data_IF_119976589324
#
_entry.id   IF_119976589324
#
_cell.length_a   1.000
_cell.length_b   1.000
_cell.length_c   1.000
_cell.angle_alpha   90.00
_cell.angle_beta   90.00
_cell.angle_gamma   90.00
#
_symmetry.space_group_name_H-M   'P 1'
#
loop_
_entity.id
_entity.type
_entity.pdbx_description
1 polymer ?
#
# COMPACT_ATOMS: atom_id res chain seq x y z
N UNK A 1 15.86 17.03 14.27
CA UNK A 1 16.42 15.83 15.24
C UNK A 1 15.00 14.66 15.56
N UNK A 2 14.38 15.37 16.61
CA UNK A 2 13.20 14.25 16.95
C UNK A 2 11.76 13.94 16.20
N UNK A 3 11.66 15.21 15.43
CA UNK A 3 10.74 14.39 14.31
C UNK A 3 11.11 13.59 12.83
N UNK A 4 12.43 14.00 12.75
CA UNK A 4 12.65 12.78 11.80
C UNK A 4 13.11 11.72 12.24
N UNK A 5 13.38 11.33 13.68
CA UNK A 5 13.32 10.06 14.34
C UNK A 5 12.37 9.29 14.30
N UNK A 6 11.25 10.10 15.13
CA UNK A 6 10.13 9.45 14.81
C UNK A 6 9.54 8.87 13.71
N UNK A 7 9.59 9.82 12.48
CA UNK A 7 9.05 8.95 11.03
C UNK A 7 9.84 8.09 10.92
N UNK A 8 11.20 8.06 10.93
CA UNK A 8 12.19 6.68 10.75
C UNK A 8 11.79 5.51 11.94
N UNK A 9 11.25 5.75 12.76
CA UNK A 9 10.82 4.54 13.90
C UNK A 9 9.57 4.61 13.35
N UNK A 10 8.67 4.74 12.88
CA UNK A 10 7.30 4.52 12.36
C UNK A 10 7.48 3.67 11.22
N UNK A 11 8.19 4.10 9.97
CA UNK A 11 8.91 3.77 8.67
C UNK A 11 9.63 2.35 8.84
N UNK A 12 10.50 2.23 9.87
CA UNK A 12 11.18 0.91 10.61
C UNK A 12 10.03 -0.19 11.22
N UNK A 13 9.03 0.34 11.85
CA UNK A 13 7.97 -0.65 12.63
C UNK A 13 6.88 -1.09 10.95
N UNK A 14 6.63 -0.09 10.07
CA UNK A 14 6.02 -0.56 9.10
C UNK A 14 6.75 -1.40 8.67
N UNK A 15 7.94 -1.14 7.93
CA UNK A 15 8.81 -2.81 7.60
C UNK A 15 8.82 -3.95 8.24
N UNK A 16 8.75 -3.89 9.71
CA UNK A 16 8.83 -5.18 10.39
C UNK A 16 7.38 -5.83 9.94
N UNK A 17 6.41 -5.02 10.38
CA UNK A 17 5.28 -5.71 10.21
C UNK A 17 5.22 -6.00 9.04
N UNK A 18 5.66 -5.39 7.58
CA UNK A 18 5.35 -5.93 6.19
C UNK A 18 5.77 -7.39 6.58
N UNK A 19 7.31 -7.45 6.80
CA UNK A 19 7.85 -8.76 6.82
C UNK A 19 7.55 -9.55 7.39
N UNK A 20 6.26 -9.17 8.71
CA UNK A 20 5.89 -10.76 9.25
C UNK A 20 4.58 -10.74 8.73
N UNK A 21 3.76 -10.27 7.98
CA UNK A 21 2.95 -10.53 7.11
C UNK A 21 3.53 -11.89 6.40
N UNK A 22 4.57 -10.95 5.23
CA UNK A 22 5.07 -12.14 4.00
C UNK A 22 5.61 -13.15 4.98
N UNK A 23 6.33 -13.42 5.56
CA UNK A 23 6.31 -14.55 6.90
C UNK A 23 5.59 -15.45 7.13
N UNK A 24 3.96 -15.03 7.28
CA UNK A 24 2.64 -15.17 7.67
C UNK A 24 2.28 -16.18 5.96
N UNK A 25 2.48 -15.63 5.03
CA UNK A 25 2.18 -16.03 3.76
C UNK A 25 2.85 -17.10 3.58
N UNK A 26 4.24 -16.98 3.64
CA UNK A 26 5.25 -18.31 3.75
C UNK A 26 4.85 -19.52 4.24
N UNK A 27 4.49 -18.99 5.29
CA UNK A 27 3.86 -20.45 6.27
C UNK A 27 2.39 -20.58 6.23
N UNK A 28 1.87 -20.28 5.22
CA UNK A 28 0.63 -20.60 4.87
C UNK A 28 -0.72 -20.59 5.46
N UNK A 29 -0.28 -19.10 6.60
CA UNK A 29 -1.46 -18.48 7.45
C UNK A 29 -2.03 -17.34 7.12
N UNK A 30 -2.53 -17.35 5.99
CA UNK A 30 -3.20 -16.18 5.41
C UNK A 30 -3.62 -15.58 5.99
N UNK A 31 -5.29 -16.09 6.76
CA UNK A 31 -6.32 -15.37 7.41
C UNK A 31 -5.44 -14.57 8.81
N UNK A 32 -4.32 -14.83 9.17
CA UNK A 32 -3.50 -14.21 10.06
C UNK A 32 -2.99 -12.86 9.13
N UNK A 33 -2.05 -13.06 8.14
CA UNK A 33 -2.05 -12.44 7.65
C UNK A 33 -2.70 -11.30 6.89
N UNK A 34 -3.96 -11.51 6.21
CA UNK A 34 -4.58 -10.68 6.24
C UNK A 34 -5.11 -9.95 7.06
N UNK A 35 -5.66 -10.53 8.31
CA UNK A 35 -6.04 -9.55 9.65
C UNK A 35 -5.12 -9.06 10.06
N UNK A 36 -3.63 -9.18 10.05
CA UNK A 36 -2.89 -8.03 9.90
C UNK A 36 -2.32 -7.43 8.73
N UNK A 37 -2.70 -7.46 7.90
CA UNK A 37 -2.89 -6.47 6.97
C UNK A 37 -3.93 -5.39 7.17
N UNK A 38 -5.33 -5.91 7.24
CA UNK A 38 -6.46 -4.92 7.75
C UNK A 38 -6.59 -4.37 8.44
N UNK A 39 -5.56 -4.86 9.87
CA UNK A 39 -5.29 -4.12 11.36
C UNK A 39 -4.39 -3.15 10.83
N UNK A 40 -3.43 -3.45 9.71
CA UNK A 40 -1.94 -2.40 9.42
C UNK A 40 -2.46 -0.91 8.65
N UNK A 41 -3.62 -1.13 7.65
CA UNK A 41 -4.32 -0.33 6.82
C UNK A 41 -5.54 0.64 7.89
N UNK A 42 -6.12 0.15 8.35
CA UNK A 42 -7.13 0.77 9.90
C UNK A 42 -5.87 1.87 10.78
N UNK A 43 -4.98 1.18 11.24
CA UNK A 43 -4.42 2.08 12.80
C UNK A 43 -3.10 2.80 12.22
N UNK A 44 -2.55 2.62 11.30
CA UNK A 44 -1.37 3.29 10.50
C UNK A 44 -1.44 4.13 9.21
N UNK A 45 -2.85 3.88 8.81
CA UNK A 45 -2.74 4.35 7.20
C UNK A 45 -4.15 5.46 7.49
N UNK A 46 -4.91 4.90 8.37
CA UNK A 46 -6.53 4.72 8.41
C UNK A 46 -7.43 4.96 6.76
N UNK A 47 -7.15 3.99 6.56
CA UNK A 47 -7.72 3.21 5.34
C UNK A 47 -8.30 1.75 5.67
N UNK A 48 -9.81 1.99 5.28
CA UNK A 48 -10.51 1.14 5.06
C UNK A 48 -10.02 -0.11 3.90
N UNK A 49 -9.90 -1.88 4.44
CA UNK A 49 -9.33 -2.28 3.20
C UNK A 49 -10.64 -2.56 2.35
N UNK A 50 -11.69 -2.53 2.56
CA UNK A 50 -12.43 -2.75 1.75
C UNK A 50 -12.80 -1.62 0.27
N UNK A 51 -12.34 -0.19 1.19
CA UNK A 51 -12.32 1.20 -0.03
C UNK A 51 -11.18 0.60 -1.20
N UNK A 52 -10.05 -0.45 -1.08
CA UNK A 52 -9.25 -0.84 -2.31
C UNK A 52 -9.61 -1.85 -2.84
N UNK A 53 -11.06 -2.38 -2.59
CA UNK A 53 -11.68 -3.85 -3.84
C UNK A 53 -13.02 -3.25 -3.66
N UNK A 54 -13.30 -1.84 -3.83
CA UNK A 54 -14.32 -1.13 -4.49
C UNK A 54 -13.87 -0.92 -5.82
N UNK A 55 -15.06 -1.20 -6.83
CA UNK A 55 -15.12 -0.71 -7.95
C UNK A 55 -14.82 0.71 -8.34
N UNK A 56 -15.52 1.37 -7.57
CA UNK A 56 -15.69 3.11 -7.87
C UNK A 56 -14.46 3.79 -6.89
N UNK A 57 -13.48 4.10 -7.45
CA UNK A 57 -12.50 4.89 -7.20
C UNK A 57 -12.78 5.66 -6.57
N UNK A 58 -13.70 6.53 -6.61
CA UNK A 58 -13.89 8.35 -5.83
C UNK A 58 -13.80 7.73 -4.17
N UNK A 59 -13.73 6.75 -3.47
CA UNK A 59 -13.77 7.11 -2.20
C UNK A 59 -12.08 6.74 -2.17
N UNK A 60 -11.43 6.24 -2.47
CA UNK A 60 -9.97 6.36 -2.56
C UNK A 60 -9.35 7.36 -2.91
N UNK A 61 -9.87 7.76 -3.90
CA UNK A 61 -9.34 9.28 -4.41
C UNK A 61 -9.35 10.44 -3.27
N UNK A 62 -10.60 10.31 -2.46
CA UNK A 62 -10.80 11.40 -1.48
C UNK A 62 -10.41 10.74 -0.67
N UNK A 63 -10.12 9.74 0.11
CA UNK A 63 -9.24 9.50 1.04
C UNK A 63 -7.83 9.70 1.14
N UNK A 64 -6.97 9.91 -0.05
CA UNK A 64 -5.76 9.82 -0.60
C UNK A 64 -5.64 11.30 -0.59
N UNK A 65 -6.79 11.92 -1.08
CA UNK A 65 -6.17 13.53 -1.25
C UNK A 65 -6.29 14.53 0.17
N UNK A 66 -7.43 13.68 0.99
CA UNK A 66 -8.04 14.32 2.86
C UNK A 66 -6.62 13.63 3.74
N UNK A 67 -5.63 12.32 3.40
CA UNK A 67 -4.82 11.68 3.90
C UNK A 67 -3.40 12.64 4.31
N UNK A 68 -3.05 12.80 5.67
CA UNK A 68 -1.96 13.59 5.83
C UNK A 68 -0.67 12.87 5.69
N UNK A 69 -0.74 12.11 4.85
CA UNK A 69 0.54 11.25 5.00
C UNK A 69 1.66 11.64 3.97
N UNK A 70 2.76 11.62 4.73
CA UNK A 70 3.89 11.82 3.62
C UNK A 70 4.52 11.10 3.15
N UNK A 71 5.62 11.53 1.96
CA UNK A 71 6.12 10.41 0.89
C UNK A 71 6.46 9.20 1.56
N UNK A 72 7.34 8.80 2.68
CA UNK A 72 7.91 7.89 3.61
C UNK A 72 6.45 6.93 4.08
N UNK A 73 5.32 7.64 4.18
CA UNK A 73 4.50 6.71 4.92
C UNK A 73 3.52 6.13 2.89
N UNK A 74 3.66 7.25 2.30
CA UNK A 74 2.89 6.66 0.76
C UNK A 74 3.58 5.85 0.51
N UNK A 75 4.90 5.71 0.54
CA UNK A 75 5.65 4.76 0.16
C UNK A 75 5.78 2.81 0.51
N UNK A 76 5.77 3.47 2.23
CA UNK A 76 5.31 1.84 2.99
C UNK A 76 3.80 1.92 2.10
N UNK A 77 3.13 2.23 2.27
CA UNK A 77 1.38 2.14 1.81
C UNK A 77 1.45 1.24 0.53
N UNK A 78 2.48 1.56 -0.69
CA UNK A 78 2.39 1.16 -1.71
C UNK A 78 3.10 -0.21 -1.39
N UNK A 79 4.03 -0.21 -0.63
CA UNK A 79 4.75 -2.10 -0.84
C UNK A 79 3.83 -2.32 0.08
N UNK A 80 2.61 -2.17 1.70
CA UNK A 80 1.75 -2.74 1.45
C UNK A 80 0.93 -3.48 0.70
N UNK A 81 0.07 -2.91 -0.25
CA UNK A 81 -0.93 -3.08 -1.36
C UNK A 81 -0.35 -3.77 -2.36
N UNK A 82 0.90 -3.48 -2.65
CA UNK A 82 1.66 -4.36 -4.21
C UNK A 82 1.76 -6.06 -3.36
N UNK A 83 2.42 -5.63 -2.12
CA UNK A 83 2.58 -7.15 -1.41
C UNK A 83 0.93 -8.44 -1.55
N UNK A 84 -0.30 -7.59 -2.09
CA UNK A 84 -1.28 -8.33 -1.77
C UNK A 84 -1.76 -8.82 -3.11
N UNK A 85 -1.27 -7.83 -4.31
CA UNK A 85 -1.55 -8.29 -5.50
C UNK A 85 -1.25 -9.80 -6.04
N UNK A 86 -2.15 -10.67 -6.69
CA UNK A 86 -2.40 -12.04 -6.88
C UNK A 86 -3.04 -12.39 -8.37
N UNK A 87 -2.68 -11.86 -9.35
CA UNK A 87 -3.24 -11.82 -10.80
C UNK A 87 -3.59 -12.92 -11.05
N UNK A 88 -2.72 -14.19 -10.48
CA UNK A 88 -3.06 -15.68 -11.08
C UNK A 88 -4.12 -16.21 -9.98
N UNK A 89 -4.50 -16.19 -9.07
CA UNK A 89 -5.28 -16.53 -7.98
C UNK A 89 -6.54 -15.77 -7.55
N UNK A 90 -6.02 -14.23 -7.24
CA UNK A 90 -7.10 -13.03 -7.20
C UNK A 90 -6.99 -11.56 -8.20
N UNK A 91 -7.72 -12.05 -9.55
CA UNK A 91 -7.61 -11.26 -10.65
C UNK A 91 -8.31 -10.18 -10.42
N UNK A 92 -9.67 -10.20 -10.14
CA UNK A 92 -10.69 -9.12 -9.73
C UNK A 92 -10.09 -8.15 -8.75
N UNK A 93 -9.78 -8.62 -7.40
CA UNK A 93 -9.22 -7.58 -6.20
C UNK A 93 -7.82 -7.44 -6.66
N UNK A 94 -6.97 -8.24 -7.11
CA UNK A 94 -5.61 -7.36 -7.40
C UNK A 94 -5.78 -6.21 -8.75
N UNK A 95 -6.78 -6.29 -9.41
CA UNK A 95 -6.53 -5.58 -10.39
C UNK A 95 -7.69 -3.96 -9.98
N UNK A 96 -8.73 -3.98 -9.25
CA UNK A 96 -9.19 -3.36 -8.40
C UNK A 96 -8.00 -2.69 -7.05
N UNK A 97 -7.06 -3.15 -6.45
CA UNK A 97 -5.97 -2.56 -6.24
C UNK A 97 -4.65 -1.94 -6.74
N UNK A 98 -4.19 -2.30 -7.69
CA UNK A 98 -3.73 -1.84 -8.49
C UNK A 98 -3.98 -0.76 -9.26
N UNK A 99 -5.08 -0.72 -9.92
CA UNK A 99 -5.83 0.91 -10.51
C UNK A 99 -5.42 1.80 -8.72
N UNK A 100 -6.02 1.24 -7.29
CA UNK A 100 -5.53 2.43 -6.10
C UNK A 100 -4.46 2.59 -6.06
N UNK A 101 -3.61 1.50 -6.45
CA UNK A 101 -1.53 1.40 -6.48
C UNK A 101 -1.85 3.01 -7.35
N UNK A 102 -1.76 2.89 -8.33
CA UNK A 102 -1.58 4.04 -9.08
C UNK A 102 -1.68 5.27 -8.86
N UNK A 103 -3.17 5.71 -8.08
CA UNK A 103 -3.29 7.10 -7.36
C UNK A 103 -2.01 6.92 -6.41
N UNK A 104 -1.35 6.19 -5.70
CA UNK A 104 -0.30 6.38 -4.83
C UNK A 104 0.85 6.68 -5.75
N UNK A 105 1.30 6.15 -6.73
CA UNK A 105 2.31 6.14 -7.70
C UNK A 105 2.29 7.61 -7.67
N UNK A 106 0.96 8.23 -8.20
CA UNK A 106 0.92 9.70 -8.86
C UNK A 106 1.06 10.20 -8.09
N UNK A 107 0.20 10.39 -6.93
CA UNK A 107 0.43 11.51 -5.71
C UNK A 107 2.09 11.52 -5.15
N UNK A 108 2.86 10.45 -5.26
CA UNK A 108 4.06 10.24 -4.73
C UNK A 108 4.84 11.61 -5.86
N UNK A 109 4.92 11.00 -7.30
CA UNK A 109 5.40 12.02 -8.18
C UNK A 109 5.30 13.35 -7.81
N UNK A 110 3.41 13.44 -8.16
CA UNK A 110 3.16 15.13 -8.42
C UNK A 110 3.54 16.07 -7.43
N UNK A 111 3.21 15.46 -6.22
CA UNK A 111 3.14 16.30 -4.48
C UNK A 111 4.51 16.25 -3.74
N UNK A 112 5.38 14.87 -4.41
CA UNK A 112 6.32 15.11 -3.43
C UNK A 112 7.27 14.85 -4.37
N UNK A 113 7.68 14.82 -5.81
CA UNK A 113 8.45 15.04 -6.57
C UNK A 113 9.35 13.60 -6.77
N UNK A 114 8.64 12.40 -5.76
CA UNK A 114 9.82 11.32 -5.56
C UNK A 114 9.35 10.23 -6.71
N UNK A 115 10.47 10.01 -7.16
CA UNK A 115 10.36 9.34 -8.24
C UNK A 115 11.17 7.79 -7.92
N UNK A 116 10.71 6.90 -6.91
CA UNK A 116 11.03 6.07 -6.50
C UNK A 116 11.32 4.37 -7.43
N UNK A 117 12.36 4.42 -8.21
CA UNK A 117 12.81 3.30 -9.09
C UNK A 117 12.07 1.90 -8.78
N UNK A 118 12.33 1.57 -7.82
CA UNK A 118 11.26 0.63 -7.57
C UNK A 118 9.71 0.47 -7.74
N UNK A 119 9.31 1.76 -7.11
CA UNK A 119 7.80 2.10 -7.41
C UNK A 119 7.57 1.83 -8.91
N UNK A 120 8.26 2.50 -9.81
CA UNK A 120 8.46 2.81 -11.37
C UNK A 120 8.25 1.41 -12.09
N UNK A 121 9.29 0.37 -11.55
CA UNK A 121 9.14 -0.67 -11.92
C UNK A 121 7.85 -1.58 -12.04
N UNK A 122 7.10 -1.22 -10.28
CA UNK A 122 5.64 -1.79 -10.24
C UNK A 122 4.72 -1.20 -10.92
N UNK A 123 4.75 -0.14 -10.97
CA UNK A 123 4.02 0.62 -11.94
C UNK A 123 3.94 0.04 -13.20
N UNK A 124 4.76 -0.07 -13.73
CA UNK A 124 4.55 -0.82 -15.26
C UNK A 124 4.34 -2.22 -15.55
N UNK A 125 4.69 -3.01 -14.18
CA UNK A 125 4.02 -4.52 -13.93
C UNK A 125 2.50 -4.03 -13.77
N UNK A 126 2.21 -3.27 -13.15
CA UNK A 126 0.43 -3.42 -13.02
C UNK A 126 -0.06 -2.82 -13.61
N UNK A 127 0.22 -2.03 -14.61
CA UNK A 127 -0.40 -1.40 -15.65
C UNK A 127 -0.63 -2.39 -16.94
N UNK A 128 0.19 -3.96 -16.65
CA UNK A 128 -0.16 -4.72 -17.39
C UNK A 128 -1.55 -5.50 -17.37
N UNK A 129 -2.10 -5.11 -16.22
CA UNK A 129 -3.24 -5.80 -15.88
C UNK A 129 -4.48 -4.79 -15.99
N UNK A 130 -4.46 -4.04 -16.00
CA UNK A 130 -5.31 -2.89 -15.77
C UNK A 130 -6.19 -2.36 -17.41
#
# INVERSE_FOLDING_TARGET
>A
MYRKDLITAEIEKLAQVLAKIMGLKIELKLDEADALFNETLAKSFGLDSKVLIEPNTSEFEKWLAESNLNAEHLNSLSDFIFSQLDFEKNVIPSQLMAQKLNFVYKKLVDDFQTVHLINMGRQKYIEQYI
#
